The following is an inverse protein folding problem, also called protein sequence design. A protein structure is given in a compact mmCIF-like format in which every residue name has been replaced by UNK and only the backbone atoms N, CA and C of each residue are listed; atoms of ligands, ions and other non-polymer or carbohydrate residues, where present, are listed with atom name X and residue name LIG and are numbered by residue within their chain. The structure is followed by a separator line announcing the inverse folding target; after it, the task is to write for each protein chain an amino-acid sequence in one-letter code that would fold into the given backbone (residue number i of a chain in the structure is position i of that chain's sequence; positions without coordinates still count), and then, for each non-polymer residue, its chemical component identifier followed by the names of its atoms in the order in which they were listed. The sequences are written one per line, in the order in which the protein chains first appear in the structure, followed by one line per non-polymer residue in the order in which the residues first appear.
data_IF_343130128832
#
_entry.id   IF_343130128832
#
_cell.length_a   1.000
_cell.length_b   1.000
_cell.length_c   1.000
_cell.angle_alpha   90.00
_cell.angle_beta   90.00
_cell.angle_gamma   90.00
#
_symmetry.space_group_name_H-M   'P 1'
#
loop_
_entity.id
_entity.type
_entity.pdbx_description
1 polymer ?
#
# COMPACT_ATOMS: atom_id res chain seq x y z
N UNK A 1 -8.72 -17.17 2.59
CA UNK A 1 -8.01 -16.17 3.73
C UNK A 1 -6.16 -16.35 3.20
N UNK A 2 -5.74 -15.01 2.91
CA UNK A 2 -4.35 -15.44 1.78
C UNK A 2 -3.51 -15.03 3.05
N UNK A 3 -3.00 -13.91 3.73
CA UNK A 3 -2.36 -13.92 4.67
C UNK A 3 -2.75 -14.15 6.03
N UNK A 4 -2.77 -14.88 7.38
CA UNK A 4 -3.27 -14.35 8.69
C UNK A 4 -1.57 -14.39 9.58
N UNK A 5 -1.56 -13.65 10.41
CA UNK A 5 -0.89 -13.14 11.02
C UNK A 5 -1.58 -13.51 12.90
N UNK A 6 -1.10 -14.06 13.72
CA UNK A 6 -1.96 -14.74 14.97
C UNK A 6 -0.57 -14.28 15.87
N UNK A 7 -0.68 -13.59 17.01
CA UNK A 7 -0.21 -13.33 18.28
C UNK A 7 1.33 -13.08 18.01
N UNK A 8 1.38 -12.25 16.90
CA UNK A 8 2.89 -12.05 16.16
C UNK A 8 4.03 -10.80 16.98
N UNK A 9 4.59 -11.24 17.64
CA UNK A 9 5.34 -10.47 18.58
C UNK A 9 6.98 -10.51 17.53
N UNK A 10 7.27 -9.18 16.98
CA UNK A 10 9.15 -8.80 17.00
C UNK A 10 9.89 -7.79 18.04
N UNK A 11 11.12 -8.48 18.17
CA UNK A 11 11.94 -8.14 18.76
C UNK A 11 13.56 -7.73 18.54
N UNK A 12 13.61 -6.68 18.20
CA UNK A 12 14.67 -5.74 18.02
C UNK A 12 15.60 -5.30 19.24
N UNK A 13 16.89 -5.46 19.17
CA UNK A 13 17.97 -4.69 19.90
C UNK A 13 17.16 -5.26 20.95
N UNK A 14 16.51 -6.27 21.91
CA UNK A 14 15.99 -6.00 23.01
C UNK A 14 14.39 -4.96 23.60
N UNK A 15 14.46 -4.41 22.38
CA UNK A 15 12.91 -3.97 22.14
C UNK A 15 11.62 -4.56 21.60
N UNK A 16 10.76 -4.76 22.70
CA UNK A 16 9.45 -5.25 21.80
C UNK A 16 8.66 -4.23 20.87
N UNK A 17 9.04 -4.11 19.29
CA UNK A 17 8.63 -3.33 18.14
C UNK A 17 7.11 -4.30 17.94
N UNK A 18 7.06 -5.01 17.82
CA UNK A 18 5.63 -5.30 17.13
C UNK A 18 4.95 -6.75 18.97
N UNK A 19 3.95 -6.47 19.10
CA UNK A 19 3.49 -6.95 20.52
C UNK A 19 1.71 -7.50 20.16
N UNK A 20 1.73 -9.06 20.09
CA UNK A 20 0.62 -9.76 19.57
C UNK A 20 0.04 -9.09 18.30
N UNK A 21 0.39 -8.51 17.36
CA UNK A 21 -0.28 -8.68 16.12
C UNK A 21 -1.46 -9.64 15.46
N UNK A 22 -2.23 -9.19 15.25
CA UNK A 22 -3.47 -10.37 14.73
C UNK A 22 -3.87 -9.13 13.39
N UNK A 23 -3.58 -9.98 12.42
CA UNK A 23 -4.04 -9.52 11.03
C UNK A 23 -4.47 -10.67 10.25
N UNK A 24 -5.79 -10.45 9.39
CA UNK A 24 -6.32 -11.26 8.42
C UNK A 24 -6.72 -10.50 7.16
N UNK A 25 -5.85 -11.20 5.86
CA UNK A 25 -6.40 -10.82 4.22
C UNK A 25 -6.36 -11.50 3.94
N UNK A 26 -7.49 -11.41 2.98
CA UNK A 26 -8.74 -11.86 2.09
C UNK A 26 -7.64 -12.05 0.61
N UNK A 27 -7.82 -13.27 0.08
CA UNK A 27 -6.79 -13.16 -1.59
C UNK A 27 -7.51 -11.75 -2.59
N UNK A 28 -7.23 -10.58 -3.12
CA UNK A 28 -7.59 -9.82 -3.81
C UNK A 28 -7.95 -8.83 -2.73
N UNK A 29 -7.63 -8.70 -1.72
CA UNK A 29 -7.59 -7.56 -0.49
C UNK A 29 -6.98 -6.82 -1.17
N UNK A 30 -7.45 -5.30 -0.63
CA UNK A 30 -6.06 -4.25 -0.65
C UNK A 30 -6.33 -3.43 0.59
N UNK A 31 -5.53 -3.56 1.56
CA UNK A 31 -5.07 -3.38 2.87
C UNK A 31 -4.20 -1.75 3.10
N UNK A 32 -4.44 -0.72 3.89
CA UNK A 32 -3.66 -0.16 4.12
C UNK A 32 -3.55 -0.15 5.96
N UNK A 33 -1.95 0.04 6.16
CA UNK A 33 -2.10 -0.12 7.51
C UNK A 33 -1.31 1.53 8.08
N UNK A 34 -2.05 1.59 8.83
CA UNK A 34 -1.78 3.11 9.10
C UNK A 34 -1.65 3.15 10.67
N UNK A 35 -0.72 4.64 11.01
CA UNK A 35 -0.60 4.61 12.55
C UNK A 35 0.89 6.10 12.25
N UNK A 36 1.31 6.52 13.24
CA UNK A 36 2.15 7.04 13.78
C UNK A 36 2.99 6.64 12.96
N UNK A 37 4.18 7.26 13.02
CA UNK A 37 5.51 7.34 12.77
C UNK A 37 6.59 6.33 14.12
N UNK A 38 6.68 5.58 13.44
CA UNK A 38 7.68 4.78 14.56
C UNK A 38 7.02 3.13 15.36
N UNK A 39 5.77 3.15 14.61
CA UNK A 39 4.40 2.49 15.75
C UNK A 39 4.79 1.08 15.43
N UNK A 40 5.89 0.92 14.13
CA UNK A 40 6.39 -0.91 13.64
C UNK A 40 5.54 -1.29 12.49
N UNK A 41 5.38 -0.24 11.52
CA UNK A 41 4.48 -1.17 10.40
C UNK A 41 5.47 -0.96 9.51
N UNK A 42 6.49 -0.63 8.93
CA UNK A 42 7.33 -1.11 8.00
C UNK A 42 8.12 -2.50 8.72
N UNK A 43 8.02 -2.54 10.48
CA UNK A 43 8.88 -3.67 10.69
C UNK A 43 7.87 -4.97 10.43
N UNK A 44 6.23 -4.55 10.37
CA UNK A 44 5.54 -5.14 10.40
C UNK A 44 5.56 -6.15 8.77
N UNK A 45 6.29 -4.99 7.65
CA UNK A 45 6.16 -5.54 6.72
C UNK A 45 7.31 -6.47 6.04
N UNK A 46 8.40 -5.88 6.81
CA UNK A 46 9.44 -6.45 6.76
C UNK A 46 9.44 -8.32 7.22
N UNK A 47 8.74 -8.46 8.56
CA UNK A 47 8.56 -9.63 8.98
C UNK A 47 7.64 -10.43 8.34
N UNK A 48 6.46 -10.12 7.32
CA UNK A 48 5.35 -10.96 6.37
C UNK A 48 6.44 -10.93 5.52
N UNK A 49 7.34 -10.05 4.90
CA UNK A 49 8.22 -10.46 3.89
C UNK A 49 9.80 -11.49 4.27
N UNK A 50 9.78 -11.39 5.71
CA UNK A 50 10.68 -12.63 5.98
C UNK A 50 12.44 -11.47 6.15
N UNK A 51 12.07 -10.71 6.13
CA UNK A 51 13.69 -9.51 6.03
C UNK A 51 13.85 -9.38 7.66
N UNK A 52 12.84 -9.88 8.60
CA UNK A 52 13.17 -9.55 10.13
C UNK A 52 12.50 -11.23 10.59
N UNK A 53 13.15 -11.63 11.56
CA UNK A 53 12.54 -12.87 12.27
C UNK A 53 11.67 -12.76 13.12
N UNK A 54 10.50 -13.40 13.58
CA UNK A 54 9.34 -13.70 14.24
C UNK A 54 9.96 -14.04 15.85
N UNK A 55 9.48 -12.77 16.68
CA UNK A 55 9.92 -13.82 17.80
C UNK A 55 9.01 -14.69 18.84
N UNK A 56 7.74 -14.52 18.59
CA UNK A 56 6.41 -15.38 18.97
C UNK A 56 5.38 -14.97 18.17
N UNK A 57 4.56 -15.62 18.22
CA UNK A 57 3.42 -15.91 17.04
C UNK A 57 3.36 -16.43 15.83
N UNK A 58 2.40 -16.65 14.78
CA UNK A 58 3.03 -17.24 13.73
C UNK A 58 2.60 -15.97 12.82
N UNK A 59 2.64 -16.19 10.87
CA UNK A 59 2.78 -15.88 10.33
C UNK A 59 2.46 -16.48 8.56
N UNK A 60 1.25 -16.78 9.04
CA UNK A 60 1.16 -18.27 7.67
C UNK A 60 -0.09 -17.87 6.18
N UNK A 61 0.53 -18.02 5.05
CA UNK A 61 0.42 -17.74 3.81
C UNK A 61 -0.27 -18.55 3.14
N UNK A 62 -1.59 -19.06 2.44
CA UNK A 62 -2.06 -19.62 1.97
C UNK A 62 -2.66 -20.79 3.26
N UNK A 63 -2.42 -20.47 4.25
CA UNK A 63 -3.11 -21.50 5.16
C UNK A 63 -1.60 -22.38 5.65
N UNK A 64 -0.40 -22.06 5.26
CA UNK A 64 0.90 -22.64 5.21
C UNK A 64 1.77 -21.59 6.54
N UNK A 65 2.19 -22.11 7.29
CA UNK A 65 3.02 -21.46 8.33
C UNK A 65 4.66 -21.31 7.82
N UNK A 66 4.97 -19.46 7.27
CA UNK A 66 5.57 -19.10 6.58
C UNK A 66 7.10 -18.76 7.79
N UNK A 67 7.26 -18.56 9.26
CA UNK A 67 7.96 -18.00 9.75
C UNK A 67 9.27 -18.43 9.47
N UNK A 68 9.84 -19.87 9.20
CA UNK A 68 10.82 -19.98 8.87
C UNK A 68 11.31 -20.55 7.34
N UNK A 69 10.68 -19.83 6.69
CA UNK A 69 10.47 -19.41 4.95
C UNK A 69 11.27 -18.20 4.80
N UNK A 70 12.92 -19.30 3.73
CA UNK A 70 13.45 -17.98 3.82
C UNK A 70 12.50 -17.07 2.87
N UNK A 71 12.68 -15.73 2.64
CA UNK A 71 12.11 -14.44 1.98
C UNK A 71 12.11 -14.59 0.87
N UNK A 72 13.21 -15.23 0.01
CA UNK A 72 13.09 -15.14 -1.81
C UNK A 72 12.28 -16.30 -1.84
N UNK A 73 11.54 -17.02 -0.96
CA UNK A 73 10.55 -18.27 -1.12
C UNK A 73 9.10 -17.96 -0.85
N UNK A 74 8.97 -16.93 -0.14
CA UNK A 74 8.01 -16.41 0.70
C UNK A 74 6.68 -16.09 -0.60
N UNK A 75 6.83 -15.41 -1.59
CA UNK A 75 6.49 -15.37 -2.68
C UNK A 75 5.57 -13.54 -2.50
N UNK A 76 6.16 -13.02 -1.71
CA UNK A 76 6.01 -11.50 -1.42
C UNK A 76 7.11 -10.96 -1.83
N UNK A 77 6.45 -9.48 -2.27
CA UNK A 77 7.23 -8.52 -2.88
C UNK A 77 7.25 -7.17 -2.12
N UNK A 78 8.72 -6.56 -1.68
CA UNK A 78 8.33 -5.29 -1.32
C UNK A 78 8.68 -4.22 -2.22
N UNK A 79 8.13 -3.48 -2.61
CA UNK A 79 8.32 -1.81 -3.05
C UNK A 79 8.79 -1.09 -1.94
N UNK A 80 9.92 -0.78 -1.83
CA UNK A 80 10.49 0.17 -0.38
C UNK A 80 10.20 1.46 -1.20
N UNK A 81 10.40 2.84 -0.22
CA UNK A 81 10.11 3.99 -0.76
C UNK A 81 11.49 4.46 -1.24
N UNK A 82 12.77 3.97 -1.04
CA UNK A 82 13.83 4.23 -2.15
C UNK A 82 14.20 3.40 -3.26
N UNK A 83 12.97 2.98 -3.32
CA UNK A 83 12.48 1.44 -4.58
C UNK A 83 13.72 0.89 -4.98
N UNK A 84 15.03 0.51 -4.26
CA UNK A 84 16.55 -0.36 -4.05
C UNK A 84 16.33 -0.43 -6.14
N UNK A 85 15.85 0.14 -6.88
CA UNK A 85 17.03 -0.08 -8.32
C UNK A 85 18.05 -0.72 -8.67
N UNK A 86 18.16 -1.46 -9.27
CA UNK A 86 20.06 -1.64 -10.24
C UNK A 86 20.30 -0.37 -10.74
N UNK A 87 21.30 0.51 -10.61
CA UNK A 87 21.64 1.18 -10.82
C UNK A 87 22.97 1.25 -12.13
N UNK A 88 23.53 0.12 -12.28
CA UNK A 88 24.59 -0.66 -13.00
C UNK A 88 23.24 -1.01 -14.11
N UNK A 89 22.12 -1.64 -14.31
CA UNK A 89 20.85 -2.32 -15.35
C UNK A 89 20.35 -1.32 -15.95
N UNK A 90 19.78 -1.38 -17.10
CA UNK A 90 18.91 -0.98 -18.10
C UNK A 90 17.29 -1.13 -17.02
N UNK A 91 16.63 -0.13 -17.32
CA UNK A 91 15.06 -0.44 -16.80
C UNK A 91 14.68 -1.94 -17.22
N UNK A 92 14.72 -2.40 -18.13
CA UNK A 92 14.48 -3.73 -18.54
C UNK A 92 15.11 -5.21 -18.44
N UNK A 93 16.05 -4.53 -17.85
CA UNK A 93 16.86 -5.73 -16.99
C UNK A 93 16.30 -5.14 -15.73
N UNK A 94 16.18 -3.97 -14.81
CA UNK A 94 15.59 -3.99 -13.77
C UNK A 94 14.54 -4.86 -13.79
N UNK A 95 13.37 -4.53 -14.46
CA UNK A 95 12.00 -5.75 -14.44
C UNK A 95 12.70 -6.94 -14.94
N UNK A 96 13.27 -6.93 -15.85
CA UNK A 96 13.95 -8.48 -16.14
C UNK A 96 14.10 -9.51 -15.15
N UNK A 97 15.04 -8.85 -14.28
CA UNK A 97 16.06 -9.56 -12.74
C UNK A 97 14.73 -10.92 -12.18
N UNK A 98 13.89 -10.35 -11.90
CA UNK A 98 12.72 -11.68 -11.04
C UNK A 98 12.59 -12.96 -11.95
N UNK A 99 12.90 -12.49 -13.27
CA UNK A 99 12.66 -13.54 -14.25
C UNK A 99 13.51 -14.28 -14.51
N UNK A 100 14.76 -13.63 -14.38
CA UNK A 100 16.14 -14.22 -14.79
C UNK A 100 16.54 -15.11 -13.42
N UNK A 101 16.10 -14.94 -11.93
CA UNK A 101 16.30 -15.66 -11.09
C UNK A 101 14.95 -16.94 -11.39
N UNK A 102 13.73 -17.14 -11.83
CA UNK A 102 13.31 -17.78 -11.96
C UNK A 102 14.14 -19.11 -13.66
N UNK A 103 15.21 -18.47 -14.12
CA UNK A 103 15.77 -19.23 -14.75
C UNK A 103 15.39 -18.62 -16.54
N UNK A 104 14.51 -17.90 -16.88
CA UNK A 104 14.20 -17.72 -17.97
C UNK A 104 15.04 -17.20 -18.61
N UNK A 105 15.18 -17.52 -20.29
CA UNK A 105 16.43 -17.01 -21.08
C UNK A 105 15.86 -15.32 -21.51
N UNK A 106 17.07 -15.33 -22.13
CA UNK A 106 17.10 -13.82 -21.73
C UNK A 106 16.04 -13.02 -22.81
N UNK A 107 16.10 -14.04 -23.97
CA UNK A 107 14.88 -13.00 -24.98
C UNK A 107 13.66 -12.76 -24.42
N UNK A 108 13.12 -13.82 -23.83
CA UNK A 108 11.37 -14.41 -23.38
C UNK A 108 11.77 -13.50 -21.97
N UNK A 109 12.67 -13.22 -21.09
CA UNK A 109 12.43 -12.41 -20.19
C UNK A 109 12.69 -10.42 -20.73
N UNK A 110 13.44 -10.02 -21.41
CA UNK A 110 13.24 -8.93 -22.06
C UNK A 110 11.83 -8.80 -22.66
N UNK A 111 11.67 -9.71 -23.53
CA UNK A 111 10.02 -9.31 -24.01
C UNK A 111 9.22 -9.00 -23.00
N UNK A 112 9.00 -9.85 -21.86
CA UNK A 112 8.44 -9.89 -21.26
C UNK A 112 8.30 -8.55 -20.06
N UNK A 113 9.61 -8.10 -19.90
CA UNK A 113 9.85 -7.11 -19.10
C UNK A 113 9.51 -5.79 -20.00
N UNK A 114 9.11 -5.93 -21.51
CA UNK A 114 8.63 -4.87 -22.37
C UNK A 114 7.15 -4.61 -21.79
N UNK A 115 6.65 -6.19 -21.87
CA UNK A 115 4.93 -6.07 -21.18
C UNK A 115 4.54 -5.11 -19.92
N UNK A 116 5.68 -5.34 -19.13
CA UNK A 116 5.43 -4.94 -17.73
C UNK A 116 5.41 -3.51 -17.45
N UNK A 117 6.67 -3.05 -18.68
CA UNK A 117 6.83 -1.62 -18.86
C UNK A 117 5.61 -1.00 -19.41
N UNK A 118 4.77 -1.59 -20.33
CA UNK A 118 3.68 -1.51 -20.76
C UNK A 118 2.54 -1.08 -19.84
N UNK A 119 2.23 -1.99 -19.22
CA UNK A 119 1.32 -2.39 -18.10
C UNK A 119 1.56 -0.41 -16.63
N UNK A 120 3.23 0.03 -16.61
CA UNK A 120 3.33 0.91 -16.05
C UNK A 120 3.53 2.02 -16.84
N UNK A 121 2.55 2.35 -18.28
CA UNK A 121 2.97 3.68 -18.47
C UNK A 121 4.62 3.93 -19.39
N UNK A 122 5.90 2.92 -19.48
CA UNK A 122 6.84 3.34 -19.91
C UNK A 122 7.36 2.32 -21.17
N UNK A 123 6.25 2.30 -21.57
CA UNK A 123 6.35 1.35 -23.41
C UNK A 123 7.50 1.99 -23.93
N UNK A 124 8.82 1.37 -24.33
CA UNK A 124 10.17 2.17 -24.97
C UNK A 124 10.98 2.41 -24.12
N UNK A 125 10.97 2.55 -22.80
CA UNK A 125 12.03 2.80 -21.67
C UNK A 125 13.08 1.74 -22.10
N UNK A 126 12.60 0.59 -22.10
CA UNK A 126 13.70 -0.56 -21.62
C UNK A 126 15.29 -0.46 -21.71
N UNK A 127 15.75 0.39 -22.46
CA UNK A 127 17.64 0.63 -22.80
C UNK A 127 17.52 2.02 -22.19
N UNK A 128 16.72 2.56 -22.10
CA UNK A 128 17.14 3.51 -20.93
C UNK A 128 18.22 3.39 -19.67
N UNK A 129 18.64 3.79 -19.16
CA UNK A 129 19.67 3.94 -17.88
C UNK A 129 18.81 4.39 -16.50
N UNK A 130 18.65 3.81 -15.35
CA UNK A 130 17.83 4.16 -14.02
C UNK A 130 18.16 5.78 -14.19
N UNK A 131 19.56 6.33 -14.13
CA UNK A 131 19.64 7.48 -14.17
C UNK A 131 19.17 8.54 -14.69
N UNK A 132 18.66 7.88 -15.99
CA UNK A 132 17.86 9.03 -16.98
C UNK A 132 16.52 9.48 -16.56
N UNK A 133 16.12 8.67 -15.26
CA UNK A 133 14.52 8.95 -14.98
C UNK A 133 14.42 9.74 -14.13
N UNK A 134 13.13 10.30 -14.12
CA UNK A 134 12.67 10.71 -13.01
C UNK A 134 12.11 9.93 -11.86
N UNK A 135 12.38 10.81 -10.52
CA UNK A 135 11.79 9.55 -9.65
C UNK A 135 10.19 8.90 -9.66
N UNK A 136 9.60 9.81 -10.08
CA UNK A 136 8.15 8.68 -10.74
C UNK A 136 8.17 7.89 -11.91
N UNK A 137 9.09 8.30 -12.69
CA UNK A 137 9.39 6.97 -13.69
C UNK A 137 10.10 5.89 -12.90
N UNK A 138 11.34 6.11 -12.16
CA UNK A 138 12.00 5.17 -11.46
C UNK A 138 10.69 4.36 -10.48
N UNK A 139 10.11 4.41 -9.70
CA UNK A 139 8.89 4.21 -8.85
C UNK A 139 8.31 3.07 -10.00
N UNK A 140 7.87 3.53 -11.16
CA UNK A 140 6.81 2.86 -12.14
C UNK A 140 8.13 1.60 -12.52
N UNK A 141 9.11 2.11 -12.73
CA UNK A 141 9.75 0.94 -13.08
C UNK A 141 10.20 -0.21 -12.00
N UNK A 142 10.15 0.41 -10.82
CA UNK A 142 10.36 -0.03 -8.95
C UNK A 142 8.65 -1.21 -9.27
N UNK A 143 7.67 -0.58 -9.43
CA UNK A 143 6.05 -1.39 -9.58
C UNK A 143 6.37 -2.79 -10.72
N UNK A 144 6.73 -2.13 -12.03
CA UNK A 144 6.79 -2.71 -13.03
C UNK A 144 7.81 -4.21 -12.62
N UNK A 145 8.93 -4.10 -12.10
CA UNK A 145 10.29 -5.39 -11.36
C UNK A 145 9.03 -6.16 -10.34
N UNK A 146 8.38 -5.75 -9.82
CA UNK A 146 7.65 -5.96 -8.90
C UNK A 146 6.26 -7.61 -9.30
N UNK A 147 5.91 -6.80 -9.77
CA UNK A 147 4.76 -7.66 -11.02
C UNK A 147 5.18 -8.80 -12.10
N UNK A 148 6.35 -8.43 -12.47
CA UNK A 148 7.29 -9.15 -13.35
C UNK A 148 7.97 -10.39 -12.16
N UNK A 149 7.79 -10.43 -10.78
CA UNK A 149 8.20 -10.99 -9.93
C UNK A 149 7.31 -12.17 -9.67
N UNK A 150 5.84 -11.27 -10.00
CA UNK A 150 4.11 -12.75 -10.14
C UNK A 150 4.06 -13.01 -8.32
N UNK A 151 4.00 -12.07 -7.29
CA UNK A 151 4.01 -12.49 -6.34
C UNK A 151 2.73 -12.50 -5.51
N UNK A 152 2.52 -13.29 -4.90
CA UNK A 152 1.21 -13.80 -4.12
C UNK A 152 0.82 -12.71 -3.44
N UNK A 153 1.88 -12.26 -2.97
CA UNK A 153 1.82 -10.87 -2.03
C UNK A 153 2.49 -9.53 -2.69
N UNK A 154 1.98 -7.87 -2.84
CA UNK A 154 2.37 -6.95 -2.21
C UNK A 154 2.63 -5.99 -1.18
N UNK A 155 3.62 -5.43 -1.23
CA UNK A 155 3.82 -5.14 0.17
C UNK A 155 4.62 -3.73 -0.63
N UNK A 156 3.99 -2.74 -0.13
CA UNK A 156 4.18 -1.45 -0.25
C UNK A 156 4.82 -0.26 0.42
N UNK A 157 6.22 0.01 1.14
CA UNK A 157 6.49 0.57 2.10
C UNK A 157 6.64 2.12 1.77
N UNK A 158 5.52 3.12 2.07
CA UNK A 158 5.58 4.47 1.77
C UNK A 158 5.89 4.77 0.24
N UNK A 159 5.04 3.88 -0.44
CA UNK A 159 5.35 4.01 -2.01
C UNK A 159 5.12 5.46 -2.84
N UNK A 160 4.42 6.97 -2.28
CA UNK A 160 3.91 7.46 -2.52
C UNK A 160 4.93 8.77 -2.33
N UNK A 161 5.68 9.24 -0.89
CA UNK A 161 6.14 10.02 0.00
C UNK A 161 6.90 11.00 -0.57
N UNK A 162 7.27 10.02 -1.31
CA UNK A 162 8.73 11.47 -2.26
C UNK A 162 8.55 12.12 -3.65
N UNK A 163 7.06 11.75 -3.60
CA UNK A 163 6.36 12.30 -5.02
C UNK A 163 5.64 13.88 -5.11
N UNK A 164 5.71 14.84 -5.60
CA UNK A 164 4.69 15.94 -5.68
C UNK A 164 3.25 15.60 -5.96
N UNK A 165 2.58 16.34 -5.34
CA UNK A 165 0.85 16.01 -5.27
C UNK A 165 0.49 15.51 -6.62
N UNK A 166 0.71 16.02 -8.22
CA UNK A 166 0.31 15.77 -8.94
C UNK A 166 0.96 14.47 -9.24
N UNK A 167 1.74 14.26 -9.43
CA UNK A 167 2.92 12.75 -9.59
C UNK A 167 1.73 11.75 -8.42
N UNK A 168 1.90 12.32 -7.28
CA UNK A 168 1.36 10.88 -6.36
C UNK A 168 0.00 10.39 -6.51
N UNK A 169 -0.77 11.66 -7.06
CA UNK A 169 -2.53 11.04 -7.48
C UNK A 169 -2.23 9.71 -8.76
N UNK A 170 -1.41 10.19 -9.84
CA UNK A 170 -1.50 9.34 -11.17
C UNK A 170 -0.52 8.20 -10.69
N UNK A 171 -0.12 7.85 -9.52
CA UNK A 171 1.20 7.01 -8.88
C UNK A 171 -0.45 6.33 -8.30
N UNK A 172 -1.05 7.34 -7.45
CA UNK A 172 -2.18 6.23 -6.81
C UNK A 172 -3.21 5.34 -7.76
N UNK A 173 -3.98 6.28 -8.93
CA UNK A 173 -4.43 5.78 -9.98
C UNK A 173 -3.97 4.49 -10.65
N UNK A 174 -2.86 4.68 -10.80
CA UNK A 174 -1.81 3.52 -11.79
C UNK A 174 -1.97 2.36 -10.74
N UNK A 175 -1.26 2.27 -9.14
CA UNK A 175 -1.27 1.54 -8.51
C UNK A 175 -2.87 0.37 -8.21
N UNK A 176 -3.98 1.33 -7.55
CA UNK A 176 -4.90 1.07 -8.52
C UNK A 176 -5.81 0.12 -9.19
N UNK A 177 -5.20 0.31 -10.30
CA UNK A 177 -5.30 0.03 -11.68
C UNK A 177 -4.70 -1.21 -11.90
N UNK A 178 -3.75 -1.53 -11.56
CA UNK A 178 -2.92 -2.80 -11.58
C UNK A 178 -3.48 -3.69 -10.67
N UNK A 179 -3.87 -3.36 -9.18
CA UNK A 179 -4.36 -4.00 -8.49
C UNK A 179 -5.46 -4.50 -8.86
N UNK A 180 -6.41 -3.97 -9.55
CA UNK A 180 -7.46 -4.91 -9.85
C UNK A 180 -7.17 -5.62 -11.24
N UNK A 181 -6.65 -5.12 -11.79
CA UNK A 181 -6.04 -5.81 -13.13
C UNK A 181 -5.47 -7.21 -13.14
N UNK A 182 -4.49 -7.09 -12.27
CA UNK A 182 -3.86 -8.45 -11.85
C UNK A 182 -4.01 -9.10 -10.29
N UNK A 183 -5.62 -8.80 -9.99
CA UNK A 183 -6.26 -9.24 -8.72
C UNK A 183 -5.03 -9.17 -7.63
N UNK A 184 -4.38 -8.68 -7.18
CA UNK A 184 -3.02 -8.65 -6.18
C UNK A 184 -3.76 -8.51 -4.42
N UNK A 185 -3.24 -9.44 -3.99
CA UNK A 185 -3.57 -8.92 -2.55
C UNK A 185 -2.36 -7.82 -2.03
N UNK A 186 -2.67 -7.01 -1.48
CA UNK A 186 -1.88 -5.98 -1.33
C UNK A 186 -1.93 -4.93 0.00
N UNK A 187 -0.70 -4.72 0.78
CA UNK A 187 -0.65 -4.11 1.78
C UNK A 187 0.28 -3.26 1.07
N UNK A 188 -0.25 -1.74 1.74
CA UNK A 188 0.32 -0.18 1.54
C UNK A 188 0.58 0.16 3.29
N UNK A 189 1.64 0.71 2.86
CA UNK A 189 2.18 1.47 4.76
C UNK A 189 2.42 2.91 4.10
N UNK A 190 1.45 4.00 4.75
CA UNK A 190 1.42 4.92 4.71
C UNK A 190 1.21 6.04 5.79
N UNK A 191 1.60 6.81 5.71
CA UNK A 191 1.16 7.63 6.92
C UNK A 191 -0.18 9.18 6.53
N UNK A 192 -0.15 8.95 5.10
CA UNK A 192 -1.09 9.84 4.28
C UNK A 192 -2.48 8.98 4.63
N UNK A 193 -3.65 9.36 5.22
CA UNK A 193 -4.71 9.26 5.97
C UNK A 193 -5.56 9.01 4.53
N UNK A 194 -5.33 10.44 3.95
CA UNK A 194 -6.29 10.11 2.63
C UNK A 194 -6.05 9.09 1.67
N UNK A 195 -4.64 9.07 1.11
CA UNK A 195 -3.97 7.78 0.60
C UNK A 195 -4.52 6.49 1.02
N UNK A 196 -4.74 6.15 2.30
CA UNK A 196 -5.39 5.55 2.98
C UNK A 196 -6.84 4.73 2.19
N UNK A 197 -7.27 5.68 3.09
CA UNK A 197 -9.03 5.94 2.67
C UNK A 197 -9.30 5.61 0.90
N UNK A 198 -8.83 6.35 0.13
CA UNK A 198 -8.81 6.54 -1.30
C UNK A 198 -8.54 4.94 -1.99
N UNK A 199 -7.72 4.07 -1.49
CA UNK A 199 -6.77 2.69 -2.09
C UNK A 199 -7.68 1.63 -1.37
N UNK A 200 -7.50 1.83 -0.31
CA UNK A 200 -8.00 0.35 0.46
C UNK A 200 -9.60 0.30 0.53
N UNK A 201 -9.68 -1.49 0.65
CA UNK A 201 -10.86 -1.62 0.88
C UNK A 201 -10.97 -1.93 2.12
N UNK A 202 -10.18 -2.05 3.32
CA UNK A 202 -10.05 -1.93 4.86
C UNK A 202 -8.74 -1.69 5.18
N UNK A 203 -8.94 -0.48 6.38
CA UNK A 203 -7.49 -0.22 6.95
C UNK A 203 -7.30 -1.35 8.48
N UNK A 204 -5.41 -0.86 9.01
CA UNK A 204 -5.43 -1.14 9.98
C UNK A 204 -4.29 -0.36 10.39
N UNK A 205 -5.32 -0.34 11.76
CA UNK A 205 -4.71 1.05 12.47
C UNK A 205 -3.70 0.55 13.50
N UNK A 206 -2.26 1.00 13.53
CA UNK A 206 -1.33 0.40 14.37
C UNK A 206 -0.80 1.43 15.25
N UNK A 207 -0.63 1.16 16.57
CA UNK A 207 -0.20 2.31 17.43
C UNK A 207 0.88 1.33 18.80
N UNK A 208 1.68 1.92 18.84
CA UNK A 208 2.73 1.26 19.87
C UNK A 208 3.07 -0.27 19.29
N UNK A 209 2.83 -0.18 18.26
CA UNK A 209 3.75 -1.85 18.09
C UNK A 209 2.10 -2.99 18.21
N UNK A 210 0.93 -2.70 18.23
CA UNK A 210 -0.33 -3.47 18.19
C UNK A 210 -1.16 -3.31 17.35
N UNK A 211 -2.01 -3.90 16.70
CA UNK A 211 -3.16 -3.28 15.65
C UNK A 211 -4.16 -3.40 16.52
N UNK A 212 -4.37 -1.98 16.62
CA UNK A 212 -6.05 -1.78 17.62
C UNK A 212 -7.19 -1.48 16.88
N UNK A 213 -6.92 -1.28 16.02
CA UNK A 213 -8.24 -2.19 14.70
C UNK A 213 -8.79 -1.56 13.70
N UNK A 214 -9.46 -2.89 13.04
CA UNK A 214 -9.14 -3.10 11.29
C UNK A 214 -10.88 -2.78 10.83
N UNK A 215 -11.19 -2.38 9.89
CA UNK A 215 -12.24 -2.35 9.15
C UNK A 215 -11.83 -1.65 7.63
N UNK A 216 -13.20 -1.21 7.47
CA UNK A 216 -13.68 -0.30 6.28
C UNK A 216 -13.32 0.97 6.79
N UNK A 217 -13.00 1.93 5.94
CA UNK A 217 -12.77 2.90 6.01
C UNK A 217 -13.93 3.52 6.96
N UNK A 218 -15.34 3.42 6.23
CA UNK A 218 -16.19 4.15 6.79
C UNK A 218 -16.29 3.78 8.58
N UNK A 219 -16.63 2.23 9.21
CA UNK A 219 -16.55 1.82 9.92
C UNK A 219 -15.82 2.67 11.04
N UNK A 220 -14.38 2.42 10.51
CA UNK A 220 -13.17 3.36 11.22
C UNK A 220 -13.60 4.52 11.80
N UNK A 221 -14.19 5.08 10.69
CA UNK A 221 -14.48 6.93 11.31
C UNK A 221 -15.91 6.77 11.79
N UNK A 222 -16.52 5.84 12.26
CA UNK A 222 -18.15 6.04 12.30
C UNK A 222 -17.95 5.72 13.61
N UNK A 223 -17.62 4.74 13.76
CA UNK A 223 -17.15 3.41 15.21
C UNK A 223 -15.74 3.55 15.28
N UNK A 224 -14.76 4.89 16.14
CA UNK A 224 -13.78 4.62 16.69
C UNK A 224 -13.53 3.29 17.98
N UNK A 225 -12.27 2.65 17.74
CA UNK A 225 -11.86 1.69 18.64
C UNK A 225 -11.97 2.64 20.27
N UNK A 226 -11.20 4.01 19.65
CA UNK A 226 -10.67 4.50 21.13
C UNK A 226 -10.45 5.62 20.79
N UNK A 227 -9.90 6.58 21.70
CA UNK A 227 -9.68 7.84 21.42
C UNK A 227 -8.52 8.13 21.12
N UNK A 228 -7.43 7.46 20.89
CA UNK A 228 -6.25 7.56 20.16
C UNK A 228 -6.63 7.38 18.69
N UNK A 229 -7.90 6.33 18.65
CA UNK A 229 -8.17 6.50 16.88
C UNK A 229 -8.43 7.71 16.09
N UNK A 230 -9.85 8.27 17.23
CA UNK A 230 -10.38 8.87 16.65
C UNK A 230 -9.55 10.81 17.17
N UNK A 231 -8.51 10.69 17.78
CA UNK A 231 -7.51 11.56 17.82
C UNK A 231 -6.73 11.52 16.76
N UNK A 232 -6.35 10.35 16.17
CA UNK A 232 -5.36 10.38 14.85
C UNK A 232 -5.89 10.55 13.58
N UNK A 233 -7.21 10.50 13.61
CA UNK A 233 -7.87 10.85 12.44
C UNK A 233 -8.73 12.56 12.39
N UNK A 234 -8.10 13.50 13.72
CA UNK A 234 -8.39 14.58 14.06
C UNK A 234 -9.95 14.67 13.83
N UNK A 235 -10.67 14.26 14.63
CA UNK A 235 -11.69 14.62 14.41
C UNK A 235 -12.44 14.78 12.64
N UNK A 236 -11.81 13.81 11.98
CA UNK A 236 -12.43 13.97 10.71
C UNK A 236 -13.62 13.04 10.74
N UNK A 237 -14.98 13.73 9.84
CA UNK A 237 -16.06 12.59 9.22
C UNK A 237 -15.50 12.69 8.10
N UNK A 238 -15.88 11.12 7.58
CA UNK A 238 -16.30 10.60 6.15
C UNK A 238 -17.83 10.89 6.03
N UNK A 239 -17.71 12.17 4.70
CA UNK A 239 -19.24 12.37 4.82
C UNK A 239 -19.50 11.79 3.03
N UNK A 240 -20.21 11.21 2.71
CA UNK A 240 -21.08 10.67 1.59
C UNK A 240 -22.22 11.70 0.98
N UNK A 241 -21.37 11.94 -0.51
CA UNK A 241 -22.19 12.84 -1.35
C UNK A 241 -22.45 13.00 -2.78
N UNK A 242 -22.36 13.80 -3.12
CA UNK A 242 -22.53 13.80 -4.82
C UNK A 242 -21.80 15.25 -5.41
N UNK A 243 -21.33 15.32 -6.21
CA UNK A 243 -20.58 16.29 -7.05
C UNK A 243 -21.43 16.45 -8.53
N UNK A 244 -21.86 17.76 -8.42
CA UNK A 244 -22.45 18.26 -9.37
C UNK A 244 -21.95 19.28 -9.41
N UNK A 245 -21.15 20.18 -11.28
CA UNK A 245 -20.82 21.11 -11.91
C UNK A 245 -19.70 21.53 -10.61
N UNK A 246 -19.05 20.73 -9.99
CA UNK A 246 -18.10 21.12 -9.42
C UNK A 246 -18.33 21.57 -7.43
N UNK A 247 -19.59 21.16 -7.29
CA UNK A 247 -20.41 21.51 -6.23
C UNK A 247 -20.30 19.81 -5.08
N UNK A 248 -20.21 19.85 -3.92
CA UNK A 248 -20.10 18.65 -3.41
C UNK A 248 -21.33 18.84 -2.68
N UNK A 249 -22.55 18.10 -2.45
CA UNK A 249 -23.82 18.09 -1.61
C UNK A 249 -23.57 16.81 -0.71
N UNK A 250 -23.93 17.04 0.62
CA UNK A 250 -23.91 15.24 1.31
C UNK A 250 -25.36 14.99 1.12
N UNK A 251 -25.12 13.70 1.28
CA UNK A 251 -26.49 12.44 1.18
C UNK A 251 -26.65 11.98 2.50
N UNK A 252 -26.01 12.23 3.52
CA UNK A 252 -25.97 11.04 4.51
C UNK A 252 -26.98 12.31 5.71
N UNK A 253 -27.71 13.18 5.34
CA UNK A 253 -28.53 14.40 6.23
C UNK A 253 -27.90 15.37 6.47
N UNK A 254 -26.55 15.86 6.51
CA UNK A 254 -25.78 16.83 6.65
C UNK A 254 -25.71 17.79 6.03
N UNK A 255 -25.69 19.06 6.18
CA UNK A 255 -26.03 20.42 5.55
C UNK A 255 -24.67 20.73 4.84
N UNK A 256 -24.14 19.53 4.62
CA UNK A 256 -22.64 20.60 4.06
C UNK A 256 -22.89 20.59 2.41
N UNK A 257 -22.36 21.47 1.84
CA UNK A 257 -22.37 21.73 0.05
C UNK A 257 -20.50 22.66 0.31
N UNK A 258 -20.03 22.52 -0.37
CA UNK A 258 -18.56 22.63 -0.64
C UNK A 258 -18.56 22.86 -2.44
N UNK A 259 -17.96 23.99 -2.80
CA UNK A 259 -17.46 24.03 -4.24
C UNK A 259 -15.78 22.94 -3.98
N UNK A 260 -15.92 22.02 -4.66
CA UNK A 260 -14.78 21.06 -4.67
C UNK A 260 -14.27 21.14 -6.74
N UNK A 261 -12.84 20.62 -6.35
CA UNK A 261 -12.19 20.22 -7.93
C UNK A 261 -12.33 18.66 -8.35
N UNK A 262 -13.42 18.35 -8.43
CA UNK A 262 -13.48 17.40 -8.81
C UNK A 262 -14.50 16.73 -9.84
N UNK A 263 -14.36 15.37 -10.80
CA UNK A 263 -15.57 15.46 -11.71
C UNK A 263 -16.55 14.94 -10.84
N UNK A 264 -18.07 15.02 -12.32
CA UNK A 264 -19.14 14.65 -11.37
C UNK A 264 -19.74 13.32 -11.10
N UNK A 265 -20.43 13.01 -10.08
CA UNK A 265 -20.65 12.13 -9.79
C UNK A 265 -20.57 11.50 -8.04
N UNK A 266 -20.74 10.32 -7.41
CA UNK A 266 -21.07 9.69 -6.26
C UNK A 266 -19.11 9.99 -5.59
N UNK A 267 -19.60 10.42 -4.20
CA UNK A 267 -18.12 10.72 -3.89
C UNK A 267 -17.87 10.82 -1.96
N UNK A 268 -16.76 10.93 -1.59
CA UNK A 268 -16.53 10.92 0.13
C UNK A 268 -15.80 12.01 0.00
N UNK A 269 -15.88 12.70 0.83
CA UNK A 269 -15.13 13.71 1.46
C UNK A 269 -14.52 13.12 2.81
N UNK A 270 -13.36 13.62 3.48
CA UNK A 270 -13.05 13.71 4.41
C UNK A 270 -13.20 14.97 4.81
N UNK A 271 -13.64 15.35 5.83
CA UNK A 271 -14.44 16.65 6.41
C UNK A 271 -13.97 16.56 8.02
N UNK A 272 -12.99 18.16 8.02
CA UNK A 272 -12.54 17.90 9.62
C UNK A 272 -13.51 18.52 10.45
N UNK A 273 -13.93 17.61 11.19
CA UNK A 273 -15.13 18.48 12.35
C UNK A 273 -15.16 19.75 12.96
N UNK A 274 -13.89 20.35 12.94
CA UNK A 274 -13.65 21.71 13.79
C UNK A 274 -14.19 23.15 12.40
N UNK A 275 -14.52 22.41 11.21
CA UNK A 275 -14.73 23.23 9.99
C UNK A 275 -16.63 23.15 10.08
N UNK A 276 -17.19 21.91 10.73
CA UNK A 276 -18.42 21.84 10.86
C UNK A 276 -19.24 22.64 11.76
N UNK A 277 -18.35 22.88 12.88
CA UNK A 277 -18.91 23.74 14.11
C UNK A 277 -18.63 25.34 14.26
N UNK A 278 -18.20 25.63 12.88
CA UNK A 278 -18.55 27.15 12.88
C UNK A 278 -19.59 27.68 12.23
N UNK A 279 -20.49 26.89 11.47
CA UNK A 279 -21.61 27.26 10.71
C UNK A 279 -22.61 27.77 12.30
#
# INVERSE_FOLDING_TARGET
MKLEIKDLSVELNKNLILKDVDLSINEGEFISLLGPSGCGKSTLLKTIAGLIPVSGGTVSLDGEVINEVPAYKRGTVIVFQDMRLFPNMTVAENVAYPLKIKGMNKADRIRKAEEYLGYVQLSGYGDRKISRLSGGQQQRVALARALAAEPKIVLLDEPFSSLDENLREDMRNLVKDLHRQFRMTTILVTHDRQEAVAMADRLAIMFSGSIVQTGAPEDIFSEPAGKDVEDYFGGNLLVKGVVRDGVFTATDGSKLICAIDRPDGDCELMIRTDVLSKQ
#
